data_IF_392890890472
#
_entry.id   IF_392890890472
#
_cell.length_a   1.000
_cell.length_b   1.000
_cell.length_c   1.000
_cell.angle_alpha   90.00
_cell.angle_beta   90.00
_cell.angle_gamma   90.00
#
_symmetry.space_group_name_H-M   'P 1'
#
loop_
_entity.id
_entity.type
_entity.pdbx_description
1 polymer ?
#
# COMPACT_ATOMS: atom_id res chain seq x y z
N UNK A 1 10.09 -4.02 -23.74
CA UNK A 1 9.83 -3.88 -22.29
C UNK A 1 11.23 -4.04 -21.73
N UNK A 2 10.98 -3.75 -19.94
CA UNK A 2 11.81 -4.29 -18.77
C UNK A 2 11.51 -5.12 -18.55
N UNK A 3 12.51 -6.32 -17.99
CA UNK A 3 11.77 -7.28 -17.09
C UNK A 3 13.01 -7.20 -16.35
N UNK A 4 12.87 -7.30 -14.64
CA UNK A 4 13.49 -7.19 -14.00
C UNK A 4 13.21 -8.45 -12.52
N UNK A 5 14.22 -8.81 -11.76
CA UNK A 5 14.34 -9.57 -10.86
C UNK A 5 15.31 -8.83 -9.68
N UNK A 6 14.79 -8.95 -8.59
CA UNK A 6 15.17 -8.78 -6.79
C UNK A 6 14.52 -9.59 -5.94
N UNK A 7 15.89 -9.42 -4.78
CA UNK A 7 15.64 -10.50 -3.65
C UNK A 7 14.05 -9.96 -2.98
N UNK A 8 14.23 -8.76 -2.41
CA UNK A 8 13.52 -7.61 -1.78
C UNK A 8 13.29 -6.06 -2.27
N UNK A 9 12.98 -5.56 -1.57
CA UNK A 9 12.53 -3.99 -1.25
C UNK A 9 13.86 -2.97 -1.90
N UNK A 10 15.44 -3.65 -0.96
CA UNK A 10 16.52 -2.80 -1.17
C UNK A 10 17.12 -3.21 -2.50
N UNK A 11 17.18 -4.05 -2.77
CA UNK A 11 17.87 -4.66 -3.79
C UNK A 11 16.63 -3.97 -5.20
N UNK A 12 15.73 -3.65 -4.82
CA UNK A 12 14.72 -3.23 -5.83
C UNK A 12 15.31 -1.84 -6.31
N UNK A 13 15.34 -1.17 -5.30
CA UNK A 13 15.51 0.20 -4.84
C UNK A 13 16.76 0.36 -5.66
N UNK A 14 17.90 -0.14 -5.25
CA UNK A 14 19.28 -0.06 -6.05
C UNK A 14 19.31 -0.40 -7.52
N UNK A 15 18.65 -1.47 -8.08
CA UNK A 15 18.61 -2.09 -9.26
C UNK A 15 18.16 -0.81 -10.40
N UNK A 16 16.93 -0.64 -9.68
CA UNK A 16 15.80 0.72 -10.56
C UNK A 16 15.98 1.44 -10.13
N UNK A 17 17.07 2.08 -9.19
CA UNK A 17 17.70 3.41 -9.27
C UNK A 17 18.75 3.67 -10.48
N UNK A 18 19.71 2.21 -10.95
CA UNK A 18 20.44 1.89 -11.77
C UNK A 18 19.99 2.46 -13.40
N UNK A 19 18.22 1.13 -13.07
CA UNK A 19 18.02 1.58 -14.37
C UNK A 19 17.21 2.71 -14.94
N UNK A 20 16.89 3.22 -14.11
CA UNK A 20 16.19 4.27 -14.27
C UNK A 20 17.39 5.86 -15.21
N UNK A 21 18.22 5.69 -14.26
CA UNK A 21 19.73 6.69 -14.45
C UNK A 21 20.07 6.22 -16.04
N UNK A 22 19.99 4.82 -16.14
CA UNK A 22 20.63 4.58 -17.52
C UNK A 22 19.69 4.52 -18.89
N UNK A 23 18.34 3.97 -18.90
CA UNK A 23 17.26 4.50 -19.65
C UNK A 23 16.36 4.96 -19.43
N UNK A 24 16.44 5.87 -18.73
CA UNK A 24 15.03 6.91 -18.23
C UNK A 24 15.42 8.26 -19.77
N UNK A 25 14.26 8.43 -20.24
CA UNK A 25 14.09 9.76 -21.32
C UNK A 25 13.30 11.42 -20.03
N UNK A 26 14.12 12.18 -20.20
CA UNK A 26 12.99 13.49 -19.63
C UNK A 26 11.88 13.96 -20.41
N UNK A 27 11.19 14.07 -19.56
CA UNK A 27 9.56 14.02 -20.35
C UNK A 27 8.97 15.20 -19.19
N UNK A 28 8.13 15.96 -19.59
CA UNK A 28 7.06 16.88 -18.96
C UNK A 28 5.57 16.47 -18.43
N UNK A 29 5.42 16.08 -17.36
CA UNK A 29 4.30 15.61 -17.16
C UNK A 29 2.93 16.27 -16.86
N UNK A 30 1.97 16.96 -16.61
CA UNK A 30 1.56 17.77 -15.54
C UNK A 30 1.93 18.94 -14.98
N UNK A 31 3.34 19.79 -15.98
CA UNK A 31 3.95 20.57 -15.51
C UNK A 31 5.25 20.11 -14.58
N UNK A 32 5.06 18.89 -14.53
CA UNK A 32 6.91 18.49 -13.78
C UNK A 32 7.72 17.75 -14.43
N UNK A 33 9.13 18.50 -14.37
CA UNK A 33 10.34 17.32 -15.31
C UNK A 33 10.12 16.19 -14.16
N UNK A 34 10.07 15.48 -14.87
CA UNK A 34 10.08 13.42 -14.96
C UNK A 34 11.49 13.21 -15.59
N UNK A 35 11.87 11.80 -14.85
CA UNK A 35 13.06 10.89 -15.83
C UNK A 35 11.47 9.36 -16.30
N UNK A 36 11.48 9.17 -17.14
CA UNK A 36 10.71 7.98 -16.99
C UNK A 36 11.04 6.95 -18.11
N UNK A 37 11.18 5.51 -17.51
CA UNK A 37 11.20 4.51 -18.83
C UNK A 37 10.47 4.23 -20.06
N UNK A 38 11.27 4.31 -20.92
CA UNK A 38 10.63 4.60 -22.49
C UNK A 38 9.46 3.24 -22.80
N UNK A 39 9.77 2.43 -22.16
CA UNK A 39 9.00 1.22 -21.96
C UNK A 39 8.29 0.67 -20.71
N UNK A 40 7.14 0.27 -20.70
CA UNK A 40 6.45 -0.83 -19.52
C UNK A 40 7.76 -1.86 -18.87
N UNK A 41 7.56 -1.99 -17.70
CA UNK A 41 8.21 -2.96 -16.77
C UNK A 41 7.49 -3.74 -15.94
N UNK A 42 8.42 -5.12 -16.38
CA UNK A 42 7.61 -6.00 -15.31
C UNK A 42 9.16 -6.33 -14.05
N UNK A 43 8.35 -6.34 -13.16
CA UNK A 43 9.41 -6.21 -11.62
C UNK A 43 9.01 -7.85 -11.07
N UNK A 44 9.83 -8.68 -11.12
CA UNK A 44 9.40 -9.60 -9.52
C UNK A 44 10.24 -9.36 -8.74
N UNK A 45 9.80 -9.38 -7.05
CA UNK A 45 10.47 -9.33 -6.20
C UNK A 45 10.40 -10.99 -5.47
N UNK A 46 11.61 -11.30 -5.00
CA UNK A 46 11.53 -12.91 -4.73
C UNK A 46 10.77 -13.30 -3.17
N UNK A 47 11.34 -12.45 -2.56
CA UNK A 47 10.90 -12.28 -1.24
C UNK A 47 10.08 -11.08 -0.74
N UNK A 48 8.42 -10.85 -0.61
CA UNK A 48 7.77 -9.99 -0.58
C UNK A 48 7.94 -9.70 0.84
N UNK A 49 8.26 -10.97 2.03
CA UNK A 49 8.64 -10.48 3.41
C UNK A 49 9.37 -9.23 3.55
N UNK A 50 10.51 -9.32 2.60
CA UNK A 50 11.34 -8.27 2.04
C UNK A 50 11.11 -6.63 2.03
N UNK A 51 10.18 -6.19 2.84
CA UNK A 51 9.76 -4.66 2.07
C UNK A 51 9.67 -3.59 3.16
N UNK A 52 10.53 -4.32 4.01
CA UNK A 52 11.08 -2.74 5.05
C UNK A 52 12.71 -2.31 4.46
N UNK A 53 12.02 -1.01 3.86
CA UNK A 53 13.75 -0.41 3.52
C UNK A 53 14.34 -0.02 4.56
N UNK A 54 15.30 -0.50 4.32
CA UNK A 54 16.58 -0.18 5.39
C UNK A 54 17.89 0.73 5.17
N UNK A 55 17.86 0.87 3.54
CA UNK A 55 18.55 1.86 2.86
C UNK A 55 18.33 3.16 3.83
N UNK A 56 19.83 3.74 4.22
CA UNK A 56 19.66 5.05 4.57
C UNK A 56 19.52 6.41 3.91
N UNK A 57 20.71 5.90 2.73
CA UNK A 57 19.80 7.19 1.74
C UNK A 57 18.85 7.20 0.98
N UNK A 58 17.68 6.21 1.79
CA UNK A 58 16.29 6.40 0.87
C UNK A 58 15.49 7.46 2.14
N UNK A 59 16.25 7.74 3.16
CA UNK A 59 15.12 7.84 4.56
C UNK A 59 14.02 8.01 4.62
N UNK A 60 13.77 6.36 4.52
CA UNK A 60 11.94 5.85 4.55
C UNK A 60 11.47 6.07 5.41
N UNK A 61 10.17 6.91 5.58
CA UNK A 61 8.91 6.57 6.76
C UNK A 61 8.50 5.35 7.20
N UNK A 62 9.10 4.71 7.56
CA UNK A 62 8.46 3.08 7.98
C UNK A 62 6.96 3.52 8.55
N UNK A 63 6.89 4.74 9.22
CA UNK A 63 5.26 4.59 9.73
C UNK A 63 3.97 4.76 8.83
N UNK A 64 4.64 5.31 7.48
CA UNK A 64 2.80 5.83 6.64
C UNK A 64 2.60 4.39 5.56
N UNK A 65 3.63 3.46 5.38
CA UNK A 65 2.80 2.61 5.02
C UNK A 65 1.93 1.42 5.84
N UNK A 66 2.08 1.29 7.21
CA UNK A 66 1.73 0.88 8.06
C UNK A 66 0.33 1.82 8.43
N UNK A 67 0.37 2.84 8.18
CA UNK A 67 -1.11 4.11 8.81
C UNK A 67 -1.73 3.60 7.46
N UNK A 68 -1.31 3.58 6.06
CA UNK A 68 -2.21 3.19 4.72
C UNK A 68 -2.54 1.83 4.69
N UNK A 69 -1.79 0.77 4.56
CA UNK A 69 -2.42 -0.48 5.30
C UNK A 69 -3.77 -0.52 5.71
N UNK A 70 -3.68 0.21 7.11
CA UNK A 70 -4.72 0.30 7.87
C UNK A 70 -6.02 0.83 7.35
N UNK A 71 -5.93 2.11 6.98
CA UNK A 71 -6.38 2.93 5.90
C UNK A 71 -7.08 2.21 4.61
N UNK A 72 -6.44 1.22 4.32
CA UNK A 72 -7.30 0.38 2.83
C UNK A 72 -7.48 -0.50 3.59
N UNK A 73 -7.20 -1.65 4.17
CA UNK A 73 -7.86 -2.41 5.07
C UNK A 73 -9.02 -2.32 5.57
N UNK A 74 -9.23 -1.14 6.27
CA UNK A 74 -10.64 -0.59 6.67
C UNK A 74 -11.27 -0.24 5.48
N UNK A 75 -11.06 -0.01 4.76
CA UNK A 75 -12.31 0.48 3.69
C UNK A 75 -12.44 2.10 3.58
N UNK A 76 -11.44 3.08 3.99
CA UNK A 76 -11.15 3.88 4.48
C UNK A 76 -10.94 4.63 3.27
N UNK A 77 -11.40 5.96 3.17
CA UNK A 77 -10.78 7.32 2.34
C UNK A 77 -10.39 8.69 3.09
N UNK A 78 -10.91 8.60 4.22
CA UNK A 78 -11.28 9.63 5.05
C UNK A 78 -9.10 10.13 5.24
N UNK A 79 -9.36 11.79 4.75
CA UNK A 79 -8.26 12.30 5.25
C UNK A 79 -7.72 12.73 6.75
N UNK A 80 -8.52 12.54 7.72
CA UNK A 80 -8.73 12.97 8.69
C UNK A 80 -7.96 11.63 9.61
N UNK A 81 -7.56 10.81 9.33
CA UNK A 81 -6.82 9.60 9.79
C UNK A 81 -5.26 9.76 8.44
N UNK A 82 -4.81 9.62 7.68
CA UNK A 82 -4.26 9.46 6.82
C UNK A 82 -3.25 10.39 6.73
N UNK A 83 -4.30 11.74 6.62
CA UNK A 83 -3.53 13.28 6.75
C UNK A 83 -2.99 13.34 8.46
N UNK A 84 -3.19 12.76 9.53
CA UNK A 84 -2.16 13.02 10.26
C UNK A 84 -1.01 12.27 10.51
N UNK A 85 -0.65 11.21 9.72
CA UNK A 85 0.75 10.76 9.50
C UNK A 85 1.42 11.06 8.50
N UNK A 86 1.22 11.64 7.43
CA UNK A 86 1.64 12.80 6.63
C UNK A 86 0.97 14.28 6.12
N UNK A 87 1.12 14.99 6.76
CA UNK A 87 0.67 15.90 6.23
C UNK A 87 0.22 16.70 4.42
N UNK A 88 1.50 16.21 3.89
CA UNK A 88 1.55 15.95 1.82
C UNK A 88 0.33 15.44 1.65
N UNK A 89 -0.25 14.59 2.16
CA UNK A 89 -1.21 13.82 1.75
C UNK A 89 -2.77 14.71 1.39
N UNK A 90 -2.59 15.92 1.63
CA UNK A 90 -3.53 16.62 1.20
C UNK A 90 -3.94 17.28 0.61
N UNK A 91 -2.29 17.32 -0.12
CA UNK A 91 -1.88 18.34 -1.55
C UNK A 91 -2.83 17.18 -2.60
N UNK A 92 -3.01 15.89 -2.54
CA UNK A 92 -3.29 14.43 -3.44
C UNK A 92 -5.43 15.17 -3.13
N UNK A 93 -5.45 15.81 -2.03
CA UNK A 93 -6.91 15.72 -1.72
C UNK A 93 -7.98 16.96 -2.50
N UNK A 94 -8.98 16.85 -3.35
CA UNK A 94 -9.78 17.87 -3.36
C UNK A 94 -10.49 18.47 -2.61
N UNK A 95 -11.09 18.53 -1.52
CA UNK A 95 -11.56 18.88 -0.62
C UNK A 95 -11.60 18.96 0.82
N UNK A 96 -9.92 18.34 0.98
CA UNK A 96 -9.83 18.39 2.28
C UNK A 96 -10.02 17.14 3.25
N UNK A 97 -11.07 16.37 2.83
CA UNK A 97 -12.14 15.73 3.31
C UNK A 97 -11.99 13.77 3.48
N UNK A 98 -11.70 13.44 2.09
CA UNK A 98 -11.69 12.46 1.71
C UNK A 98 -10.35 12.57 0.27
N UNK A 99 -9.71 11.32 0.40
CA UNK A 99 -9.41 10.76 -0.78
C UNK A 99 -10.18 9.93 -1.71
N UNK A 100 -10.17 10.43 -3.24
CA UNK A 100 -11.26 10.32 -3.96
C UNK A 100 -10.31 8.65 -4.56
N UNK A 101 -9.08 9.14 -4.73
CA UNK A 101 -8.00 7.59 -5.77
C UNK A 101 -8.14 6.60 -4.18
N UNK A 102 -8.54 6.88 -3.11
CA UNK A 102 -7.94 5.80 -2.48
C UNK A 102 -8.52 4.32 -2.13
N UNK A 103 -7.92 3.70 -2.21
CA UNK A 103 -7.80 2.18 -2.17
C UNK A 103 -9.11 0.99 -1.59
N UNK A 104 -9.27 2.03 -0.21
CA UNK A 104 -10.22 1.14 0.91
C UNK A 104 -11.75 1.01 0.26
N UNK A 105 -12.18 2.00 -0.23
CA UNK A 105 -13.42 1.80 -0.53
C UNK A 105 -13.99 1.04 -1.74
N UNK A 106 -12.45 1.07 -3.11
CA UNK A 106 -12.37 0.44 -4.52
C UNK A 106 -12.25 -1.42 -3.68
N UNK A 107 -11.59 -1.61 -2.74
CA UNK A 107 -11.41 -2.94 -2.02
C UNK A 107 -12.48 -3.32 -1.49
N UNK A 108 -12.97 -2.48 -0.33
CA UNK A 108 -14.40 -2.89 0.55
C UNK A 108 -15.69 -2.40 0.18
N UNK A 109 -15.57 -2.09 -1.02
CA UNK A 109 -17.02 -0.97 -1.09
C UNK A 109 -17.34 -1.15 -2.80
N UNK A 110 -16.92 -2.14 -3.22
CA UNK A 110 -17.20 -1.81 -4.87
C UNK A 110 -18.65 -1.51 -5.00
N UNK A 111 -18.65 -0.88 -6.05
CA UNK A 111 -20.09 -0.51 -6.24
C UNK A 111 -20.66 0.13 -7.62
N UNK A 112 -21.81 0.38 -7.86
CA UNK A 112 -22.10 0.76 -9.35
C UNK A 112 -22.94 2.69 -9.00
N UNK A 113 -22.23 3.38 -7.61
CA UNK A 113 -22.58 4.61 -7.38
C UNK A 113 -21.88 5.35 -8.27
N UNK A 114 -22.07 6.38 -8.45
CA UNK A 114 -20.81 6.88 -9.23
C UNK A 114 -20.11 8.05 -8.48
N UNK A 115 -20.71 8.24 -7.31
CA UNK A 115 -20.37 9.28 -6.05
C UNK A 115 -19.95 8.73 -5.16
N UNK A 116 -19.72 7.74 -5.00
CA UNK A 116 -19.27 6.58 -4.02
C UNK A 116 -17.55 6.69 -3.06
N UNK A 117 -17.14 7.15 -4.31
CA UNK A 117 -15.41 7.32 -3.30
C UNK A 117 -15.01 9.13 -3.19
N UNK A 118 -16.72 9.93 -3.67
CA UNK A 118 -15.98 11.30 -3.22
C UNK A 118 -16.74 11.78 -1.48
N UNK A 119 -17.73 10.87 -1.50
CA UNK A 119 -18.05 10.79 -0.03
C UNK A 119 -17.75 10.03 1.30
N UNK A 120 -17.34 10.55 2.21
CA UNK A 120 -16.82 9.85 3.39
C UNK A 120 -18.48 8.63 3.95
N UNK A 121 -19.38 8.25 3.50
CA UNK A 121 -20.17 7.34 3.59
C UNK A 121 -19.75 6.30 3.88
N UNK A 122 -20.19 6.36 5.37
CA UNK A 122 -20.16 5.22 6.16
C UNK A 122 -21.69 4.41 5.57
N UNK A 123 -21.71 3.34 4.79
CA UNK A 123 -22.64 3.40 3.38
C UNK A 123 -23.41 2.45 4.30
N UNK A 124 -23.93 3.06 6.02
CA UNK A 124 -24.92 2.06 6.57
C UNK A 124 -26.62 2.83 6.16
N UNK A 125 -26.37 4.03 5.26
CA UNK A 125 -27.35 4.74 5.18
C UNK A 125 -27.71 5.49 3.94
N UNK A 126 -27.30 4.66 2.47
CA UNK A 126 -27.91 5.09 1.11
C UNK A 126 -29.28 3.94 1.31
N UNK A 127 -30.39 4.64 2.01
CA UNK A 127 -31.90 4.30 1.21
C UNK A 127 -32.11 4.51 0.27
N UNK A 128 -31.43 4.85 -0.87
CA UNK A 128 -32.06 5.25 -2.00
C UNK A 128 -32.60 4.53 -2.85
N UNK A 129 -34.13 4.37 -3.10
CA UNK A 129 -35.11 3.34 -3.95
C UNK A 129 -34.76 3.53 -5.44
N UNK A 130 -33.16 2.23 -5.56
CA UNK A 130 -33.43 2.03 -6.83
C UNK A 130 -33.25 0.53 -7.10
N UNK A 131 -33.64 -0.08 -7.52
CA UNK A 131 -33.52 -1.43 -8.01
C UNK A 131 -32.00 -2.16 -7.76
N UNK A 132 -31.96 -2.83 -6.08
CA UNK A 132 -30.68 -3.07 -5.96
C UNK A 132 -29.43 -3.00 -6.75
N UNK A 133 -28.81 -1.75 -6.05
CA UNK A 133 -26.81 -1.26 -6.25
C UNK A 133 -26.51 -2.87 -5.34
N UNK A 134 -25.77 -3.45 -6.26
CA UNK A 134 -24.88 -4.46 -5.39
C UNK A 134 -23.54 -3.81 -5.18
N UNK A 135 -23.13 -3.77 -3.82
CA UNK A 135 -21.77 -3.58 -3.21
C UNK A 135 -20.78 -4.44 -3.15
N UNK A 136 -19.72 -5.04 -3.60
CA UNK A 136 -18.79 -5.56 -3.72
C UNK A 136 -17.96 -5.65 -2.15
N UNK A 137 -17.33 -6.58 -1.24
CA UNK A 137 -16.43 -6.58 -0.59
C UNK A 137 -15.25 -7.54 -1.70
N UNK A 138 -14.48 -6.90 -2.45
CA UNK A 138 -13.76 -7.38 -2.97
C UNK A 138 -12.66 -8.80 -2.17
N UNK A 139 -12.18 -8.48 -1.28
CA UNK A 139 -11.55 -9.36 -0.20
C UNK A 139 -12.06 -10.16 0.07
N UNK A 140 -13.19 -10.01 0.53
CA UNK A 140 -14.34 -11.18 0.38
C UNK A 140 -14.65 -12.42 -0.77
N UNK A 141 -14.96 -11.27 -1.61
CA UNK A 141 -14.40 -12.07 -3.54
C UNK A 141 -13.67 -13.09 -3.74
N UNK A 142 -12.64 -12.35 -2.76
CA UNK A 142 -10.77 -13.29 -3.63
C UNK A 142 -10.78 -14.31 -2.08
N UNK A 143 -11.36 -14.25 -0.93
CA UNK A 143 -11.76 -15.24 -0.45
C UNK A 143 -12.92 -16.83 -0.53
N UNK A 144 -13.80 -16.12 -1.20
CA UNK A 144 -15.37 -16.80 -1.82
C UNK A 144 -14.69 -17.66 -3.31
N UNK A 145 -13.69 -17.42 -3.78
CA UNK A 145 -13.39 -18.01 -5.17
C UNK A 145 -12.54 -19.13 -5.04
N UNK A 146 -11.18 -18.40 -3.96
CA UNK A 146 -10.17 -19.99 -3.59
C UNK A 146 -10.86 -20.92 -2.83
N UNK A 147 -12.24 -20.57 -1.95
CA UNK A 147 -13.05 -21.50 -1.30
C UNK A 147 -13.64 -22.54 -2.50
N UNK A 148 -13.54 -22.22 -3.54
CA UNK A 148 -14.86 -22.92 -4.56
C UNK A 148 -13.57 -23.57 -5.46
N UNK A 149 -12.83 -22.48 -5.84
CA UNK A 149 -11.46 -23.38 -6.74
C UNK A 149 -10.27 -22.76 -6.36
N UNK A 150 -9.26 -23.46 -5.81
CA UNK A 150 -7.98 -23.42 -5.17
C UNK A 150 -7.28 -22.80 -6.24
N UNK A 151 -7.32 -22.99 -7.37
CA UNK A 151 -6.22 -23.01 -8.72
C UNK A 151 -7.11 -21.91 -9.08
N UNK A 152 -8.25 -21.16 -8.93
CA UNK A 152 -8.48 -19.96 -9.31
C UNK A 152 -7.72 -19.39 -9.96
N UNK A 153 -8.27 -18.73 -11.82
CA UNK A 153 -7.59 -17.78 -12.46
C UNK A 153 -8.44 -16.33 -12.28
N UNK A 154 -9.40 -16.50 -11.28
CA UNK A 154 -10.68 -15.18 -11.16
C UNK A 154 -9.77 -14.63 -10.05
N UNK A 155 -9.41 -15.02 -8.85
CA UNK A 155 -8.94 -14.15 -7.81
C UNK A 155 -8.16 -12.74 -8.12
N UNK A 156 -9.13 -11.65 -8.59
CA UNK A 156 -8.77 -10.54 -9.07
C UNK A 156 -9.53 -9.16 -8.30
N UNK A 157 -8.94 -8.26 -8.16
CA UNK A 157 -9.45 -6.85 -7.31
C UNK A 157 -9.26 -6.00 -8.34
N UNK A 158 -10.18 -5.31 -8.97
CA UNK A 158 -10.39 -4.26 -9.86
C UNK A 158 -10.24 -2.94 -9.17
N UNK A 159 -9.35 -1.77 -9.07
CA UNK A 159 -9.07 -0.70 -8.84
C UNK A 159 -9.63 0.32 -9.38
N UNK A 160 -9.09 0.63 -10.91
CA UNK A 160 -9.32 1.71 -11.61
C UNK A 160 -10.36 1.29 -12.38
N UNK A 161 -11.70 2.64 -12.06
CA UNK A 161 -12.82 2.37 -12.97
C UNK A 161 -13.37 3.84 -13.59
N UNK A 162 -13.03 3.36 -15.16
CA UNK A 162 -13.33 4.60 -16.14
C UNK A 162 -14.45 5.62 -15.84
N UNK A 163 -15.82 5.20 -15.40
CA UNK A 163 -17.12 5.50 -15.00
C UNK A 163 -16.97 6.87 -14.17
N UNK A 164 -16.28 6.17 -13.15
CA UNK A 164 -15.97 7.23 -11.54
C UNK A 164 -14.85 7.90 -11.89
N UNK A 165 -13.82 7.13 -12.29
CA UNK A 165 -12.31 7.99 -12.23
C UNK A 165 -12.29 9.25 -13.46
N UNK A 166 -12.51 8.93 -14.27
CA UNK A 166 -12.72 9.87 -15.39
C UNK A 166 -13.60 10.74 -16.06
N UNK A 167 -14.83 10.43 -15.50
CA UNK A 167 -16.19 11.37 -15.86
C UNK A 167 -16.65 11.51 -14.90
N UNK A 168 -17.20 13.05 -14.82
CA UNK A 168 -18.07 13.55 -13.97
C UNK A 168 -19.30 13.39 -14.40
N UNK A 169 -20.77 13.64 -13.66
CA UNK A 169 -21.92 13.68 -14.09
C UNK A 169 -22.78 13.74 -15.20
N UNK A 170 -21.62 14.74 -15.42
CA UNK A 170 -22.02 15.24 -17.49
C UNK A 170 -21.14 14.45 -17.90
N UNK A 171 -20.99 13.61 -17.92
CA UNK A 171 -19.71 13.06 -18.38
C UNK A 171 -18.96 13.78 -19.54
N UNK A 172 -18.77 14.56 -18.55
CA UNK A 172 -16.66 15.54 -18.87
C UNK A 172 -15.31 15.13 -18.30
N UNK A 173 -14.92 14.92 -19.15
CA UNK A 173 -13.57 15.20 -18.30
C UNK A 173 -13.16 15.50 -17.18
N UNK A 174 -13.19 14.51 -15.98
CA UNK A 174 -13.31 14.81 -14.36
C UNK A 174 -11.97 15.70 -14.17
N UNK A 175 -12.29 16.93 -13.57
CA UNK A 175 -10.71 17.44 -12.81
C UNK A 175 -11.08 17.20 -12.00
N UNK A 176 -9.74 16.79 -11.29
CA UNK A 176 -9.32 16.12 -9.82
C UNK A 176 -8.14 16.10 -9.82
N UNK A 177 -7.22 16.14 -8.60
CA UNK A 177 -5.71 16.49 -8.39
C UNK A 177 -5.39 14.83 -8.27
N UNK A 178 -6.45 13.62 -7.95
CA UNK A 178 -6.65 12.87 -7.82
C UNK A 178 -7.06 11.63 -8.64
N UNK A 179 -6.12 10.56 -9.15
CA UNK A 179 -6.03 9.17 -10.12
C UNK A 179 -5.71 7.96 -9.18
N UNK A 180 -6.71 7.17 -9.42
CA UNK A 180 -5.94 6.05 -8.93
C UNK A 180 -4.71 5.05 -9.87
N UNK A 181 -3.44 4.90 -9.39
CA UNK A 181 -2.48 4.99 -10.28
C UNK A 181 -2.78 2.97 -10.70
N UNK A 182 -3.00 2.45 -9.86
CA UNK A 182 -3.09 0.97 -9.92
C UNK A 182 -4.29 0.59 -10.57
N UNK A 183 -4.55 -0.48 -11.14
CA UNK A 183 -5.35 -0.79 -12.27
C UNK A 183 -5.90 -2.14 -11.47
N UNK A 184 -5.55 -3.12 -11.34
CA UNK A 184 -5.86 -4.28 -10.43
C UNK A 184 -4.60 -4.74 -9.50
N UNK A 185 -5.26 -5.85 -8.75
CA UNK A 185 -4.48 -6.62 -8.24
C UNK A 185 -4.91 -8.32 -8.39
N UNK A 186 -4.18 -9.14 -9.07
CA UNK A 186 -4.34 -10.60 -9.12
C UNK A 186 -3.46 -11.34 -7.90
N UNK A 187 -4.35 -12.38 -7.75
CA UNK A 187 -4.15 -13.24 -6.77
C UNK A 187 -4.02 -14.79 -7.22
N UNK A 188 -2.27 -15.52 -7.26
CA UNK A 188 -2.52 -16.80 -7.83
C UNK A 188 -1.94 -17.62 -6.89
N UNK A 189 -2.53 -18.90 -7.00
CA UNK A 189 -2.05 -20.13 -6.23
C UNK A 189 -1.27 -20.57 -7.09
N UNK A 190 0.43 -20.91 -6.43
CA UNK A 190 1.51 -21.58 -7.53
C UNK A 190 1.92 -22.85 -6.03
N UNK A 191 1.29 -23.77 -6.07
CA UNK A 191 1.91 -25.73 -5.04
C UNK A 191 1.46 -24.82 -4.00
N UNK A 192 2.01 -24.16 -2.89
CA UNK A 192 1.41 -24.30 -1.51
C UNK A 192 1.63 -22.74 -1.32
N UNK A 193 2.07 -21.99 -2.42
CA UNK A 193 2.11 -20.19 -2.00
C UNK A 193 1.28 -19.53 -2.58
N UNK A 194 0.87 -18.27 -2.29
CA UNK A 194 0.33 -17.42 -2.87
C UNK A 194 1.17 -15.71 -4.00
N UNK A 195 1.26 -16.29 -4.88
CA UNK A 195 1.91 -15.16 -6.08
C UNK A 195 0.45 -14.12 -6.02
N UNK A 196 1.26 -12.34 -5.86
CA UNK A 196 0.37 -11.44 -6.03
C UNK A 196 0.50 -10.49 -7.67
N UNK A 197 -0.02 -10.37 -8.30
CA UNK A 197 0.51 -9.60 -9.76
C UNK A 197 -0.62 -8.08 -9.39
N UNK A 198 0.44 -7.25 -9.36
CA UNK A 198 -0.02 -5.75 -9.12
C UNK A 198 0.09 -5.12 -10.71
N UNK A 199 -1.02 -4.67 -11.52
CA UNK A 199 -0.64 -3.68 -12.15
C UNK A 199 -0.82 -2.27 -12.24
N UNK A 200 0.04 -1.59 -12.89
CA UNK A 200 -0.19 0.06 -12.74
C UNK A 200 0.22 0.78 -13.91
N UNK A 201 -0.85 1.51 -14.30
CA UNK A 201 -0.84 2.69 -15.67
C UNK A 201 0.45 3.31 -15.30
N UNK A 202 1.10 4.04 -13.96
CA UNK A 202 2.17 5.08 -13.83
C UNK A 202 2.58 4.97 -12.34
N UNK A 203 3.38 4.78 -11.86
CA UNK A 203 4.27 4.77 -10.59
C UNK A 203 5.34 5.38 -10.69
N UNK A 204 5.50 6.45 -9.50
CA UNK A 204 6.50 7.12 -9.12
C UNK A 204 7.27 6.49 -8.23
N UNK A 205 8.70 6.04 -8.76
CA UNK A 205 9.76 5.45 -7.93
C UNK A 205 10.14 5.40 -6.55
N UNK A 206 9.63 7.27 -5.90
CA UNK A 206 10.00 7.03 -4.74
C UNK A 206 9.22 7.09 -3.72
N UNK A 207 7.89 8.10 -3.81
CA UNK A 207 6.97 8.09 -3.01
C UNK A 207 5.75 7.36 -3.48
N UNK A 208 5.80 6.69 -4.71
CA UNK A 208 4.47 5.44 -4.74
C UNK A 208 5.16 4.30 -4.82
N UNK A 209 6.33 3.92 -5.20
CA UNK A 209 6.96 2.33 -5.75
C UNK A 209 7.72 1.74 -3.72
N UNK A 210 8.36 2.55 -3.58
CA UNK A 210 9.35 1.84 -2.54
C UNK A 210 8.98 2.91 -0.93
N UNK A 211 7.92 3.93 -1.13
CA UNK A 211 7.16 4.38 0.28
C UNK A 211 6.19 3.74 0.64
N UNK A 212 5.05 3.00 -0.43
CA UNK A 212 4.02 2.84 0.35
C UNK A 212 3.42 1.55 -0.55
N UNK A 213 3.84 1.51 -2.00
CA UNK A 213 3.07 0.43 -2.86
C UNK A 213 3.51 -0.91 -2.67
N UNK A 214 4.48 -1.39 -3.08
CA UNK A 214 5.39 -2.50 -3.13
C UNK A 214 5.36 -2.82 -1.23
N UNK A 215 4.99 -2.16 -0.67
CA UNK A 215 4.91 -2.74 1.01
C UNK A 215 3.35 -2.75 1.02
N UNK A 216 2.49 -2.41 0.60
CA UNK A 216 1.09 -2.30 1.05
C UNK A 216 0.72 -3.60 0.08
N UNK A 217 0.89 -3.78 -1.01
CA UNK A 217 0.67 -5.09 -1.80
C UNK A 217 1.26 -5.79 -1.41
N UNK A 218 2.49 -6.08 -1.02
CA UNK A 218 3.29 -6.99 -0.86
C UNK A 218 2.74 -7.75 0.60
N UNK A 219 2.16 -6.54 1.96
CA UNK A 219 1.73 -6.80 2.95
C UNK A 219 0.03 -7.33 2.99
N UNK A 220 -0.79 -7.16 1.83
CA UNK A 220 -1.99 -7.92 1.50
C UNK A 220 -1.44 -9.60 1.20
N UNK A 221 -0.30 -9.40 -0.07
CA UNK A 221 -0.16 -10.79 0.03
C UNK A 221 0.34 -11.21 1.41
N UNK A 222 0.82 -10.57 2.08
CA UNK A 222 0.82 -11.67 3.51
C UNK A 222 -0.22 -12.05 4.09
N UNK A 223 -1.08 -11.13 4.12
CA UNK A 223 -2.79 -11.48 5.01
C UNK A 223 -3.36 -12.56 4.25
N UNK A 224 -3.51 -12.48 2.86
CA UNK A 224 -4.17 -12.99 2.26
C UNK A 224 -3.68 -14.73 2.45
N UNK A 225 -2.36 -14.64 2.57
CA UNK A 225 -2.07 -16.14 2.10
C UNK A 225 -2.24 -16.33 3.51
N UNK A 226 -1.74 -15.64 4.70
CA UNK A 226 -2.57 -16.42 5.98
C UNK A 226 -3.94 -16.59 6.05
N UNK A 227 -4.83 -16.16 5.38
CA UNK A 227 -6.43 -16.51 5.32
C UNK A 227 -6.67 -17.31 4.29
N UNK A 228 -5.71 -17.58 3.31
CA UNK A 228 -5.82 -18.76 2.36
C UNK A 228 -5.70 -20.12 3.21
N UNK A 229 -4.54 -20.12 4.36
CA UNK A 229 -3.77 -20.75 4.87
C UNK A 229 -2.48 -21.33 3.47
N UNK A 230 -1.74 -20.71 2.92
CA UNK A 230 -0.92 -20.90 1.91
C UNK A 230 0.31 -20.23 2.44
N UNK A 231 1.25 -20.32 1.62
CA UNK A 231 2.28 -19.59 1.94
C UNK A 231 2.73 -18.40 1.25
N UNK A 232 3.93 -17.12 1.55
CA UNK A 232 3.94 -16.38 0.75
C UNK A 232 4.60 -16.62 -0.42
N UNK A 233 4.24 -16.67 -1.89
CA UNK A 233 4.97 -16.70 -2.53
C UNK A 233 5.61 -15.19 -3.62
N UNK A 234 5.72 -15.39 -5.20
CA UNK A 234 6.30 -14.22 -5.24
C UNK A 234 5.46 -13.41 -5.56
N UNK A 235 5.96 -11.81 -5.66
CA UNK A 235 5.33 -10.80 -5.85
C UNK A 235 5.52 -9.92 -7.14
N UNK A 236 4.74 -9.62 -8.26
CA UNK A 236 4.62 -9.29 -9.32
C UNK A 236 4.18 -8.03 -9.73
N UNK A 237 5.58 -6.71 -9.94
CA UNK A 237 5.03 -5.66 -9.88
C UNK A 237 4.77 -4.58 -11.34
N UNK A 238 4.01 -4.75 -12.20
CA UNK A 238 3.94 -4.46 -13.87
C UNK A 238 3.81 -3.04 -13.72
N UNK A 239 4.52 -2.00 -14.14
CA UNK A 239 4.30 -0.58 -14.27
C UNK A 239 4.45 -0.05 -15.92
N UNK A 240 3.17 0.33 -16.76
CA UNK A 240 3.40 0.95 -17.66
C UNK A 240 4.25 2.27 -17.70
N UNK A 241 5.01 3.09 -16.77
CA UNK A 241 5.06 4.09 -16.65
C UNK A 241 5.72 4.41 -15.29
N UNK A 242 6.57 3.83 -15.44
CA UNK A 242 8.16 3.77 -14.16
C UNK A 242 8.69 5.62 -14.21
N UNK A 243 8.63 6.33 -13.22
CA UNK A 243 9.42 7.32 -13.50
C UNK A 243 9.82 7.82 -11.84
N UNK A 244 10.95 8.93 -11.96
CA UNK A 244 10.91 9.91 -10.96
C UNK A 244 11.42 11.42 -10.96
N UNK A 245 10.59 12.12 -10.07
CA UNK A 245 10.70 13.55 -10.66
C UNK A 245 11.93 14.03 -10.39
N UNK A 246 12.52 14.76 -11.40
CA UNK A 246 13.91 14.98 -11.42
C UNK A 246 14.52 15.68 -10.23
N UNK A 247 13.61 16.46 -9.28
CA UNK A 247 14.27 17.10 -8.08
C UNK A 247 14.60 16.42 -6.95
N UNK A 248 14.32 15.05 -7.41
CA UNK A 248 15.10 13.64 -6.65
C UNK A 248 16.59 12.85 -7.51
N UNK A 249 16.68 13.43 -8.28
CA UNK A 249 17.79 12.79 -9.11
C UNK A 249 18.79 12.45 -8.23
N UNK A 250 19.48 13.06 -7.77
CA UNK A 250 20.51 13.58 -6.48
C UNK A 250 20.65 12.00 -5.44
N UNK A 251 19.38 12.15 -4.99
CA UNK A 251 18.76 10.97 -4.17
C UNK A 251 18.79 9.75 -5.46
N UNK A 252 18.54 9.35 -6.56
CA UNK A 252 18.54 8.18 -7.56
C UNK A 252 20.05 7.81 -7.66
N UNK A 253 21.20 8.87 -7.93
CA UNK A 253 22.69 8.77 -8.28
C UNK A 253 22.59 8.14 -6.81
N UNK A 254 22.66 8.64 -5.49
CA UNK A 254 22.92 8.27 -4.51
C UNK A 254 22.62 6.83 -3.90
N UNK A 255 21.98 6.30 -3.87
CA UNK A 255 20.89 5.06 -4.36
C UNK A 255 21.45 3.95 -5.59
N UNK A 256 21.78 4.34 -6.02
CA UNK A 256 22.58 3.72 -7.58
C UNK A 256 23.57 3.62 -7.25
N UNK A 257 24.68 3.78 -6.53
CA UNK A 257 26.23 3.72 -6.36
C UNK A 257 26.41 3.27 -4.85
N UNK A 258 25.05 2.77 -4.18
CA UNK A 258 25.31 1.91 -3.39
C UNK A 258 25.61 0.10 -3.83
N UNK A 259 26.36 -0.23 -3.14
CA UNK A 259 27.54 -1.55 -3.28
C UNK A 259 26.58 -2.81 -2.45
N UNK A 260 26.65 -2.58 -1.03
CA UNK A 260 26.16 -2.89 -0.20
C UNK A 260 24.29 -3.30 -0.49
N UNK A 261 23.96 -4.22 0.00
CA UNK A 261 22.29 -4.11 -0.67
C UNK A 261 22.16 -5.73 0.85
N UNK A 262 21.10 -5.68 1.36
CA UNK A 262 20.44 -6.67 2.31
C UNK A 262 19.17 -6.61 2.09
N UNK A 263 18.77 -7.69 1.78
CA UNK A 263 16.93 -7.95 1.82
C UNK A 263 16.81 -8.90 2.46
N UNK A 264 17.15 -8.25 4.24
CA UNK A 264 16.49 -9.43 5.19
C UNK A 264 14.97 -8.69 5.22
N UNK A 265 14.41 -10.25 6.16
CA UNK A 265 12.76 -10.02 6.25
C UNK A 265 12.38 -10.89 7.82
N UNK A 266 11.38 -10.77 7.92
CA UNK A 266 11.14 -11.54 9.00
C UNK A 266 9.54 -11.80 8.86
N UNK A 267 9.40 -13.14 8.87
CA UNK A 267 8.25 -13.90 8.65
C UNK A 267 7.51 -14.01 10.42
N UNK A 268 6.09 -13.22 9.91
CA UNK A 268 5.33 -13.21 11.43
C UNK A 268 4.19 -15.08 11.79
N UNK A 269 4.66 -15.45 12.52
CA UNK A 269 3.78 -16.79 12.81
C UNK A 269 2.40 -16.61 11.72
N UNK A 270 2.10 -17.38 12.15
CA UNK A 270 0.33 -17.63 11.13
C UNK A 270 -0.48 -17.64 12.30
N UNK A 271 -1.45 -16.38 12.62
CA UNK A 271 -2.54 -16.58 13.94
C UNK A 271 -3.95 -16.29 13.35
N UNK A 272 -4.17 -16.02 11.86
CA UNK A 272 -5.65 -15.88 11.69
C UNK A 272 -5.75 -16.36 10.43
N UNK A 273 -6.88 -17.22 10.05
CA UNK A 273 -7.13 -18.32 9.39
C UNK A 273 -8.10 -18.09 8.03
N UNK A 274 -8.82 -16.90 8.37
CA UNK A 274 -9.96 -16.52 7.48
C UNK A 274 -10.20 -15.21 7.73
N UNK A 275 -11.42 -14.53 6.64
CA UNK A 275 -11.21 -13.03 6.17
C UNK A 275 -12.13 -12.37 7.81
N UNK A 276 -12.85 -13.13 8.26
CA UNK A 276 -13.81 -12.73 9.60
C UNK A 276 -12.46 -12.81 10.49
N UNK A 277 -11.76 -13.27 10.91
CA UNK A 277 -10.86 -13.31 12.18
C UNK A 277 -9.86 -12.59 12.00
N UNK A 278 -9.66 -12.18 10.24
CA UNK A 278 -8.97 -10.82 10.15
C UNK A 278 -9.66 -9.53 10.53
N UNK A 279 -10.84 -9.41 9.95
CA UNK A 279 -11.37 -7.38 9.79
C UNK A 279 -11.94 -7.96 11.27
N UNK A 280 -12.33 -8.85 12.04
CA UNK A 280 -12.49 -8.26 13.76
C UNK A 280 -10.98 -7.74 14.10
N UNK A 281 -9.68 -7.93 14.07
CA UNK A 281 -8.25 -7.44 14.09
C UNK A 281 -8.53 -6.37 13.75
N UNK A 282 -8.73 -6.00 12.43
CA UNK A 282 -8.62 -4.64 11.96
C UNK A 282 -9.47 -3.99 13.00
N UNK A 283 -11.20 -4.32 12.51
CA UNK A 283 -11.32 -3.54 13.55
C UNK A 283 -11.04 -3.21 15.12
N UNK A 284 -10.13 -3.92 15.66
CA UNK A 284 -10.21 -3.98 16.71
C UNK A 284 -8.97 -2.56 16.76
N UNK A 285 -7.83 -2.83 15.63
CA UNK A 285 -6.72 -2.10 15.78
C UNK A 285 -7.18 -0.26 14.82
N UNK A 286 -8.59 -0.38 14.31
CA UNK A 286 -8.64 0.69 13.93
C UNK A 286 -9.74 1.45 14.88
N UNK A 287 -9.86 0.88 15.76
CA UNK A 287 -10.34 1.64 16.95
C UNK A 287 -9.47 2.40 18.04
N UNK A 288 -8.38 1.33 18.06
CA UNK A 288 -7.22 1.80 18.69
C UNK A 288 -6.60 2.72 18.30
N UNK A 289 -6.28 2.76 16.76
CA UNK A 289 -5.52 3.87 16.06
C UNK A 289 -6.85 5.38 16.22
N UNK A 290 -8.08 5.13 16.32
CA UNK A 290 -9.09 6.19 16.95
C UNK A 290 -8.70 6.80 18.06
N UNK A 291 -8.27 5.93 18.89
CA UNK A 291 -8.05 6.23 20.65
C UNK A 291 -7.06 6.95 20.55
N UNK A 292 -5.98 6.97 19.82
CA UNK A 292 -4.73 7.51 19.73
C UNK A 292 -4.60 8.69 19.40
N UNK A 293 -5.29 8.85 18.38
CA UNK A 293 -5.45 10.51 17.39
C UNK A 293 -6.40 11.30 18.15
N UNK A 294 -7.79 10.48 17.97
CA UNK A 294 -8.41 11.51 19.19
C UNK A 294 -8.61 11.59 20.36
N UNK A 295 -8.34 10.60 21.25
CA UNK A 295 -8.19 10.54 22.59
C UNK A 295 -6.72 10.47 23.14
N UNK A 296 -5.66 10.93 22.25
CA UNK A 296 -4.75 10.83 23.10
C UNK A 296 -4.29 9.92 23.79
N UNK A 297 -4.72 8.33 23.78
CA UNK A 297 -4.33 7.16 24.19
C UNK A 297 -3.18 6.94 24.96
N UNK A 298 -2.62 6.50 26.07
CA UNK A 298 -1.04 6.56 26.44
C UNK A 298 -0.89 4.53 26.53
N UNK A 299 -1.90 4.05 26.18
CA UNK A 299 -2.10 2.68 26.56
C UNK A 299 -1.91 1.69 25.61
N UNK A 300 -0.98 0.84 24.74
CA UNK A 300 -0.56 0.31 23.76
C UNK A 300 -1.64 -1.09 24.58
N UNK A 301 -1.83 -1.42 23.51
CA UNK A 301 -3.47 -2.43 22.56
C UNK A 301 -2.53 -3.92 22.88
N UNK A 302 -2.30 -5.33 22.85
CA UNK A 302 -1.94 -6.35 22.57
C UNK A 302 -3.37 -7.22 22.11
N UNK A 303 -3.04 -8.13 20.78
CA UNK A 303 -3.65 -9.03 19.69
C UNK A 303 -2.91 -10.25 20.40
N UNK A 304 -2.37 -10.66 21.64
CA UNK A 304 -1.07 -12.33 21.35
C UNK A 304 -1.06 -12.51 20.07
N UNK A 305 -0.84 -11.94 18.89
CA UNK A 305 -0.25 -12.01 17.37
C UNK A 305 0.86 -10.69 17.44
N UNK A 306 2.08 -11.22 16.74
CA UNK A 306 3.55 -10.85 16.74
C UNK A 306 2.94 -9.31 15.06
N UNK A 307 2.19 -9.79 14.79
CA UNK A 307 2.26 -8.80 13.42
C UNK A 307 0.99 -7.75 13.42
N UNK A 308 -0.20 -8.24 14.06
CA UNK A 308 -1.09 -7.09 14.55
C UNK A 308 -0.11 -6.18 15.84
N UNK A 309 0.13 -6.60 16.61
CA UNK A 309 1.12 -6.39 18.03
C UNK A 309 2.13 -5.19 16.83
N UNK A 310 2.98 -5.85 16.46
CA UNK A 310 3.73 -4.75 16.04
C UNK A 310 3.13 -3.92 15.24
N UNK A 311 2.48 -3.99 14.21
CA UNK A 311 1.48 -3.09 13.84
C UNK A 311 0.85 -2.16 14.14
N UNK A 312 0.45 -2.37 15.77
CA UNK A 312 -0.05 -1.54 16.66
C UNK A 312 1.02 -0.81 17.06
N UNK A 313 2.24 -1.20 17.40
CA UNK A 313 3.50 -0.80 18.17
C UNK A 313 4.05 0.45 16.99
N UNK A 314 3.97 0.30 15.71
CA UNK A 314 4.22 1.21 14.74
C UNK A 314 3.65 2.72 14.70
N UNK A 315 2.03 2.26 14.91
CA UNK A 315 1.32 3.73 15.04
C UNK A 315 1.44 3.98 16.85
N UNK A 316 0.96 3.28 17.76
CA UNK A 316 1.49 4.16 18.92
C UNK A 316 2.96 4.68 19.00
N UNK A 317 3.75 4.34 18.64
CA UNK A 317 5.07 4.91 18.97
C UNK A 317 5.11 5.99 17.97
N UNK A 318 4.49 6.37 17.18
CA UNK A 318 4.17 7.62 15.77
C UNK A 318 3.64 8.80 17.23
N UNK A 319 2.26 8.41 17.35
CA UNK A 319 1.58 9.24 18.42
C UNK A 319 1.91 9.71 19.77
N UNK A 320 2.90 8.65 20.55
CA UNK A 320 2.96 8.89 21.57
C UNK A 320 4.54 9.25 21.74
N UNK A 321 5.45 9.17 20.82
CA UNK A 321 6.51 9.46 20.44
C UNK A 321 7.92 8.39 21.82
N UNK A 322 7.15 7.49 22.32
CA UNK A 322 7.61 6.79 23.23
C UNK A 322 9.27 6.15 22.87
N UNK A 323 10.27 6.13 22.72
CA UNK A 323 11.38 5.84 22.55
C UNK A 323 11.63 3.93 23.04
N UNK A 324 10.51 3.50 23.65
CA UNK A 324 11.31 2.35 23.86
C UNK A 324 10.55 1.36 23.93
N UNK A 325 9.79 1.47 22.81
CA UNK A 325 8.49 0.41 22.14
C UNK A 325 9.72 -0.58 21.38
N UNK A 326 9.68 -2.18 21.97
CA UNK A 326 10.25 -3.26 21.78
C UNK A 326 9.44 -4.24 20.42
N UNK A 327 9.79 -4.29 18.63
CA UNK A 327 9.04 -5.04 18.16
C UNK A 327 9.85 -6.37 18.30
N UNK A 328 8.76 -7.58 18.01
CA UNK A 328 9.14 -8.62 17.50
C UNK A 328 9.94 -8.91 16.25
N UNK A 329 9.59 -8.38 15.73
CA UNK A 329 10.82 -7.81 14.03
C UNK A 329 11.73 -6.80 14.33
N UNK A 330 12.81 -7.69 13.97
CA UNK A 330 14.16 -7.22 14.62
C UNK A 330 14.60 -5.72 13.76
N UNK A 331 13.45 -5.59 12.09
CA UNK A 331 14.04 -5.04 11.18
C UNK A 331 13.40 -3.30 11.84
N UNK A 332 12.45 -3.58 12.62
CA UNK A 332 11.69 -2.60 13.18
C UNK A 332 12.15 -1.99 14.30
N UNK A 333 12.84 -2.44 15.27
CA UNK A 333 13.70 -1.95 16.21
C UNK A 333 14.85 -1.25 15.26
N UNK A 334 15.43 -1.68 14.63
CA UNK A 334 16.69 -1.07 13.94
C UNK A 334 16.05 0.74 13.37
N UNK A 335 14.50 0.68 12.29
CA UNK A 335 14.36 1.18 12.29
C UNK A 335 13.99 2.39 12.74
N UNK A 336 13.13 2.06 14.31
CA UNK A 336 12.68 2.69 15.17
C UNK A 336 14.15 3.65 16.10
N UNK A 337 14.97 2.42 16.10
CA UNK A 337 16.36 3.20 17.19
C UNK A 337 17.46 4.26 16.03
N UNK A 338 16.91 3.94 15.12
CA UNK A 338 18.03 5.30 13.90
C UNK A 338 17.40 6.63 13.62
N UNK A 339 15.17 6.60 13.74
CA UNK A 339 14.82 7.32 13.98
C UNK A 339 15.18 8.55 14.88
N UNK A 340 15.28 7.79 16.74
CA UNK A 340 15.21 8.35 17.69
C UNK A 340 16.75 9.17 17.29
N UNK A 341 17.76 8.80 16.86
CA UNK A 341 18.91 8.86 17.31
C UNK A 341 19.47 10.54 15.97
N UNK A 342 18.38 10.37 14.95
CA UNK A 342 18.37 11.52 14.16
C UNK A 342 16.96 12.72 14.60
N UNK A 343 16.50 12.97 16.05
CA UNK A 343 15.85 13.50 16.52
C UNK A 343 16.66 14.19 17.81
N UNK A 344 17.57 13.75 17.96
CA UNK A 344 19.07 14.25 18.78
C UNK A 344 20.02 15.71 18.31
N UNK A 345 19.64 15.63 17.01
CA UNK A 345 20.84 16.45 16.62
C UNK A 345 19.70 16.89 15.62
#
# INVERSE_FOLDING_TARGET
MYIQEFDGINSFLIGIARLLLNNGESRVTRNFETVELNHPIIIKIKNPLSRLVTLKERNWNHVLPYAESLWISSGRNDMGMIGSYLKKMYDFSDDNISMRAAYGPRLRYFSGVPNDYENNLNQKSIKVHIEKIIEVDQFSFIEKVFKKDPYTRQGIISITDPAKDYFDNNYELKKTKDFPCTNNIQFLRRDNSLDVITHMRSNDFFWGASAVNIFNFTFIQEYFAKILGLDVGYYYHIVNNLHYYKDFQKKVETIANLTECKDDYFAYKKSFNNLAEFDARIAKLEKFEDELRKSNTKKLITFDDDFFDDWAKVLFAFHTKQPSIKFSNPLLNELHERKQLKAIH
#
